data_IF_513362418156
#
_entry.id   IF_513362418156
#
_cell.length_a   1.000
_cell.length_b   1.000
_cell.length_c   1.000
_cell.angle_alpha   90.00
_cell.angle_beta   90.00
_cell.angle_gamma   90.00
#
_symmetry.space_group_name_H-M   'P 1'
#
loop_
_entity.id
_entity.type
_entity.pdbx_description
1 polymer ?
#
# COMPACT_ATOMS: atom_id res chain seq x y z
N UNK A 1 35.26 5.85 -19.24
CA UNK A 1 34.53 5.38 -18.03
C UNK A 1 35.25 3.71 -18.12
N UNK A 2 36.50 3.39 -17.81
CA UNK A 2 36.54 2.29 -17.45
C UNK A 2 36.30 0.92 -16.86
N UNK A 3 35.46 -0.16 -17.48
CA UNK A 3 34.81 -1.00 -16.88
C UNK A 3 35.85 -1.91 -16.00
N UNK A 4 36.02 -1.80 -15.11
CA UNK A 4 36.59 -2.06 -13.85
C UNK A 4 35.97 -4.15 -14.35
N UNK A 5 36.97 -5.04 -14.16
CA UNK A 5 36.32 -6.12 -14.16
C UNK A 5 35.00 -6.98 -13.16
N UNK A 6 34.26 -6.39 -13.24
CA UNK A 6 32.98 -6.85 -12.85
C UNK A 6 32.31 -7.63 -13.58
N UNK A 7 31.09 -8.51 -12.90
CA UNK A 7 30.50 -9.04 -13.37
C UNK A 7 28.96 -8.36 -12.99
N UNK A 8 28.94 -7.52 -13.82
CA UNK A 8 27.73 -6.73 -14.03
C UNK A 8 26.22 -8.08 -14.24
N UNK A 9 25.34 -7.99 -12.84
CA UNK A 9 24.61 -8.84 -12.98
C UNK A 9 22.83 -8.16 -14.14
N UNK A 10 22.33 -8.21 -15.00
CA UNK A 10 21.73 -7.87 -15.15
C UNK A 10 20.17 -8.62 -14.54
N UNK A 11 19.55 -7.98 -14.23
CA UNK A 11 18.08 -8.87 -13.14
C UNK A 11 17.15 -8.10 -13.98
N UNK A 12 16.31 -9.34 -14.31
CA UNK A 12 14.87 -9.13 -15.32
C UNK A 12 13.34 -9.57 -14.62
N UNK A 13 12.68 -8.83 -14.76
CA UNK A 13 11.20 -9.80 -13.78
C UNK A 13 10.43 -9.78 -14.76
N UNK A 14 10.17 -11.14 -15.34
CA UNK A 14 8.80 -11.33 -16.15
C UNK A 14 7.74 -11.30 -15.73
N UNK A 15 6.79 -10.70 -16.09
CA UNK A 15 5.72 -10.00 -15.55
C UNK A 15 4.13 -11.57 -16.10
N UNK A 16 4.68 -12.54 -15.15
CA UNK A 16 3.98 -14.11 -15.42
C UNK A 16 2.21 -13.46 -15.74
N UNK A 17 1.68 -12.68 -15.33
CA UNK A 17 0.04 -12.47 -15.78
C UNK A 17 0.31 -11.90 -17.18
N UNK A 18 1.48 -11.46 -17.90
CA UNK A 18 1.24 -10.62 -19.35
C UNK A 18 1.99 -11.84 -19.91
N UNK A 19 2.62 -12.99 -19.45
CA UNK A 19 2.23 -14.60 -20.75
C UNK A 19 1.30 -14.86 -20.65
N UNK A 20 1.42 -15.47 -22.04
CA UNK A 20 0.24 -16.43 -22.79
C UNK A 20 0.19 -17.82 -22.02
N UNK A 21 -0.96 -18.66 -21.74
CA UNK A 21 -0.61 -19.95 -21.34
C UNK A 21 0.15 -20.40 -22.43
N UNK A 22 0.96 -21.11 -21.91
CA UNK A 22 2.04 -22.51 -23.06
C UNK A 22 3.30 -22.13 -22.61
N UNK A 23 4.45 -22.56 -23.94
CA UNK A 23 5.61 -22.10 -24.03
C UNK A 23 5.76 -21.19 -25.16
N UNK A 24 6.81 -19.80 -24.18
CA UNK A 24 7.17 -18.62 -25.26
C UNK A 24 8.35 -18.52 -25.45
N UNK A 25 8.54 -18.16 -26.40
CA UNK A 25 10.32 -17.68 -27.02
C UNK A 25 10.09 -16.60 -27.27
N UNK A 26 11.44 -15.60 -26.42
CA UNK A 26 11.87 -14.47 -26.66
C UNK A 26 13.33 -14.08 -26.57
N UNK A 27 13.63 -12.95 -27.48
CA UNK A 27 14.97 -12.54 -27.04
C UNK A 27 15.63 -11.53 -26.76
N UNK A 28 16.03 -11.75 -25.44
CA UNK A 28 16.78 -10.20 -24.66
C UNK A 28 18.22 -10.04 -25.76
N UNK A 29 18.11 -8.91 -26.58
CA UNK A 29 18.98 -8.13 -26.96
C UNK A 29 19.99 -7.28 -26.32
N UNK A 30 21.04 -7.77 -25.93
CA UNK A 30 22.27 -7.22 -25.94
C UNK A 30 22.96 -6.00 -26.67
N UNK A 31 22.98 -5.26 -26.30
CA UNK A 31 23.74 -4.19 -27.72
C UNK A 31 24.55 -3.03 -26.55
N UNK A 32 25.98 -3.08 -27.42
CA UNK A 32 26.97 -2.58 -26.90
C UNK A 32 27.78 -1.95 -28.14
N UNK A 33 28.48 -1.01 -28.60
CA UNK A 33 29.19 -0.21 -29.29
C UNK A 33 30.13 -1.05 -30.35
N UNK A 34 30.45 -2.49 -29.59
CA UNK A 34 31.34 -3.19 -29.78
C UNK A 34 30.67 -4.60 -30.08
N UNK A 35 29.86 -4.91 -29.60
CA UNK A 35 28.98 -5.94 -29.56
C UNK A 35 27.39 -6.18 -29.55
N UNK A 36 26.56 -6.93 -30.39
CA UNK A 36 25.66 -7.89 -30.07
C UNK A 36 25.03 -8.74 -29.85
N UNK A 37 24.40 -9.17 -28.25
CA UNK A 37 24.46 -10.39 -28.11
C UNK A 37 23.03 -11.08 -27.91
N UNK A 38 22.63 -12.49 -28.52
CA UNK A 38 21.55 -12.23 -28.10
C UNK A 38 21.29 -13.61 -27.07
N UNK A 39 20.14 -13.39 -26.02
CA UNK A 39 19.83 -14.53 -24.89
C UNK A 39 18.38 -14.69 -25.40
N UNK A 40 18.53 -15.93 -25.66
CA UNK A 40 17.25 -16.74 -26.03
C UNK A 40 16.47 -17.02 -24.99
N UNK A 41 15.36 -16.49 -24.39
CA UNK A 41 14.63 -16.86 -23.21
C UNK A 41 13.27 -17.37 -23.37
N UNK A 42 13.27 -18.53 -22.63
CA UNK A 42 12.21 -19.63 -22.81
C UNK A 42 11.58 -19.39 -21.49
N UNK A 43 10.23 -19.28 -21.69
CA UNK A 43 9.03 -18.86 -20.33
C UNK A 43 8.14 -19.81 -20.64
N UNK A 44 7.58 -20.50 -19.89
CA UNK A 44 6.18 -21.76 -19.49
C UNK A 44 5.53 -21.32 -18.50
N UNK A 45 4.16 -20.51 -19.20
CA UNK A 45 3.17 -19.91 -17.97
C UNK A 45 2.38 -21.81 -18.20
N UNK A 46 2.42 -21.77 -16.73
CA UNK A 46 1.69 -23.30 -16.52
C UNK A 46 0.41 -22.86 -16.27
N UNK A 47 0.06 -21.59 -15.63
CA UNK A 47 -1.90 -21.20 -15.33
C UNK A 47 -2.81 -21.26 -16.57
N UNK A 48 -3.46 -22.26 -16.60
CA UNK A 48 -4.51 -22.08 -17.10
C UNK A 48 -5.29 -20.71 -17.43
N UNK A 49 -6.26 -20.72 -18.79
CA UNK A 49 -6.86 -19.67 -18.88
C UNK A 49 -7.85 -19.37 -17.69
N UNK A 50 -8.47 -20.48 -17.31
CA UNK A 50 -9.47 -20.59 -16.12
C UNK A 50 -8.75 -19.72 -15.01
N UNK A 51 -7.69 -20.14 -15.02
CA UNK A 51 -7.10 -19.89 -13.25
C UNK A 51 -6.79 -18.26 -13.27
N UNK A 52 -6.13 -18.03 -14.54
CA UNK A 52 -5.81 -16.45 -14.85
C UNK A 52 -7.16 -15.46 -15.10
N UNK A 53 -8.15 -15.85 -15.21
CA UNK A 53 -9.92 -15.32 -15.38
C UNK A 53 -9.62 -14.87 -13.70
N UNK A 54 -9.51 -16.01 -13.05
CA UNK A 54 -9.76 -15.73 -11.47
C UNK A 54 -9.02 -14.89 -10.97
N UNK A 55 -7.79 -15.16 -11.23
CA UNK A 55 -6.42 -13.77 -10.65
C UNK A 55 -7.05 -12.79 -11.38
N UNK A 56 -7.11 -12.14 -12.43
CA UNK A 56 -7.82 -11.08 -12.56
C UNK A 56 -8.96 -10.55 -12.17
N UNK A 57 -9.61 -11.58 -11.72
CA UNK A 57 -10.75 -11.04 -10.95
C UNK A 57 -10.61 -10.93 -10.00
N UNK A 58 -9.59 -11.32 -8.53
CA UNK A 58 -9.17 -11.41 -7.38
C UNK A 58 -8.50 -10.06 -7.54
N UNK A 59 -7.71 -9.30 -8.57
CA UNK A 59 -6.80 -8.46 -8.67
C UNK A 59 -7.75 -7.16 -8.81
N UNK A 60 -8.48 -7.34 -9.29
CA UNK A 60 -9.26 -6.31 -9.68
C UNK A 60 -10.60 -5.83 -8.65
N UNK A 61 -10.75 -7.06 -7.77
CA UNK A 61 -11.63 -7.08 -6.55
C UNK A 61 -10.82 -6.31 -5.10
N UNK A 62 -9.54 -6.89 -5.62
CA UNK A 62 -8.36 -5.85 -4.35
C UNK A 62 -8.37 -4.57 -4.56
N UNK A 63 -8.25 -4.27 -5.75
CA UNK A 63 -8.27 -2.87 -6.31
C UNK A 63 -9.27 -1.71 -5.74
N UNK A 64 -10.37 -2.39 -6.16
CA UNK A 64 -11.95 -1.68 -5.44
C UNK A 64 -11.86 -1.92 -4.15
N UNK A 65 -11.26 -2.53 -3.43
CA UNK A 65 -11.75 -2.54 -2.05
C UNK A 65 -10.91 -1.62 -1.49
N UNK A 66 -9.78 -1.87 -2.00
CA UNK A 66 -8.40 -0.43 -1.51
C UNK A 66 -8.81 0.87 -2.03
N UNK A 67 -9.69 0.79 -3.09
CA UNK A 67 -10.19 2.37 -3.49
C UNK A 67 -11.66 2.76 -2.24
N UNK A 68 -12.37 2.27 -2.22
CA UNK A 68 -13.46 2.32 -1.61
C UNK A 68 -13.05 2.43 0.23
N UNK A 69 -12.29 1.39 0.44
CA UNK A 69 -11.89 2.04 1.40
C UNK A 69 -10.55 3.15 2.02
N UNK A 70 -10.48 3.45 1.01
CA UNK A 70 -9.55 5.08 1.10
C UNK A 70 -10.40 6.28 0.79
N UNK A 71 -11.42 5.94 -0.18
CA UNK A 71 -12.78 6.72 0.04
C UNK A 71 -13.45 7.14 0.77
N UNK A 72 -13.67 6.25 1.90
CA UNK A 72 -14.11 5.89 3.84
C UNK A 72 -13.03 6.50 4.35
N UNK A 73 -11.59 6.55 4.10
CA UNK A 73 -11.17 7.07 5.57
C UNK A 73 -10.78 8.73 4.83
N UNK A 74 -10.38 8.86 3.64
CA UNK A 74 -10.17 10.31 2.93
C UNK A 74 -11.73 11.31 3.70
N UNK A 75 -13.13 10.33 4.07
CA UNK A 75 -14.21 11.57 4.16
C UNK A 75 -14.95 11.31 2.84
N UNK A 76 -14.69 10.85 2.09
CA UNK A 76 -15.19 11.22 0.11
C UNK A 76 -16.39 10.23 0.03
N UNK A 77 -16.47 9.27 1.35
CA UNK A 77 -18.23 8.61 1.06
C UNK A 77 -18.83 8.33 2.34
N UNK A 78 -19.69 8.12 2.65
CA UNK A 78 -20.42 8.00 4.10
C UNK A 78 -20.16 6.78 4.92
N UNK A 79 -20.09 6.40 6.41
CA UNK A 79 -20.05 4.95 6.56
C UNK A 79 -21.22 4.37 6.21
N UNK A 80 -22.46 5.09 5.49
CA UNK A 80 -23.67 4.26 5.12
C UNK A 80 -23.72 3.63 3.51
N UNK A 81 -22.47 4.66 2.77
CA UNK A 81 -22.28 4.28 1.32
C UNK A 81 -21.06 3.09 1.58
N UNK A 82 -19.76 3.24 2.48
CA UNK A 82 -19.24 2.28 2.64
C UNK A 82 -19.59 1.12 3.00
N UNK A 83 -20.78 0.94 3.82
CA UNK A 83 -21.39 -0.43 4.36
C UNK A 83 -21.93 -0.77 3.66
N UNK A 84 -22.90 -0.23 2.34
CA UNK A 84 -23.62 -0.87 1.32
C UNK A 84 -22.38 -1.61 0.55
N UNK A 85 -21.11 -1.18 0.16
CA UNK A 85 -20.38 -1.42 -0.31
C UNK A 85 -19.81 -2.97 0.17
N UNK A 86 -19.73 -2.63 1.28
CA UNK A 86 -18.84 -4.02 2.00
C UNK A 86 -19.65 -5.29 2.09
N UNK A 87 -21.19 -4.90 2.59
CA UNK A 87 -22.55 -5.57 2.61
C UNK A 87 -22.46 -6.93 1.29
N UNK A 88 -22.14 -5.93 0.01
CA UNK A 88 -22.58 -6.08 -0.87
C UNK A 88 -21.26 -7.39 -1.78
N UNK A 89 -20.14 -6.67 -1.34
CA UNK A 89 -19.17 -7.84 -1.54
C UNK A 89 -18.41 -8.39 -0.36
N UNK A 90 -19.22 -9.04 0.97
CA UNK A 90 -18.97 -9.65 1.91
C UNK A 90 -17.93 -10.78 1.58
N UNK A 91 -18.78 -11.52 0.72
CA UNK A 91 -18.63 -12.72 0.26
C UNK A 91 -17.13 -13.22 -0.52
N UNK A 92 -17.20 -12.51 -1.58
CA UNK A 92 -15.78 -11.76 -2.63
C UNK A 92 -14.72 -11.53 -1.55
N UNK A 93 -14.98 -10.38 -0.79
CA UNK A 93 -14.14 -9.98 0.04
C UNK A 93 -13.36 -11.05 0.74
N UNK A 94 -13.89 -11.79 1.49
CA UNK A 94 -13.51 -12.70 2.34
C UNK A 94 -12.48 -13.80 1.61
N UNK A 95 -13.20 -14.29 1.17
CA UNK A 95 -12.61 -15.36 -0.06
C UNK A 95 -11.10 -15.25 -0.93
N UNK A 96 -10.86 -13.82 -1.29
CA UNK A 96 -9.71 -13.33 -1.62
C UNK A 96 -8.99 -12.63 -0.72
N UNK A 97 -9.11 -12.67 0.09
CA UNK A 97 -8.34 -12.06 1.67
C UNK A 97 -7.12 -12.98 2.03
N UNK A 98 -7.57 -14.34 1.85
CA UNK A 98 -6.37 -15.56 2.48
C UNK A 98 -5.72 -15.06 3.74
N UNK A 99 -4.80 -14.89 3.94
CA UNK A 99 -4.17 -14.86 5.27
C UNK A 99 -4.81 -13.70 6.23
N UNK A 100 -5.22 -12.50 5.72
CA UNK A 100 -5.57 -11.44 6.15
C UNK A 100 -7.62 -11.48 6.56
N UNK A 101 -7.98 -12.62 6.86
CA UNK A 101 -10.00 -13.81 6.17
C UNK A 101 -10.44 -12.43 7.71
N UNK A 102 -9.18 -12.99 8.80
CA UNK A 102 -9.69 -13.00 10.01
C UNK A 102 -9.88 -11.43 10.26
N UNK A 103 -8.79 -10.58 9.97
CA UNK A 103 -8.62 -9.27 9.56
C UNK A 103 -9.78 -8.64 8.98
N UNK A 104 -10.50 -9.07 7.54
CA UNK A 104 -11.49 -8.06 6.86
C UNK A 104 -12.82 -8.66 7.66
N UNK A 105 -12.51 -10.02 8.08
CA UNK A 105 -14.02 -10.28 8.47
C UNK A 105 -14.23 -8.82 9.70
N UNK A 106 -13.05 -8.58 11.02
CA UNK A 106 -13.34 -7.92 11.37
C UNK A 106 -13.66 -6.44 11.56
N UNK A 107 -12.69 -5.97 10.37
CA UNK A 107 -13.12 -4.93 9.86
C UNK A 107 -14.30 -4.81 9.36
N UNK A 108 -15.12 -5.61 8.57
CA UNK A 108 -16.75 -5.25 8.11
C UNK A 108 -17.30 -5.51 9.08
N UNK A 109 -17.41 -6.47 10.60
CA UNK A 109 -18.18 -6.17 11.19
C UNK A 109 -18.37 -4.62 12.34
N UNK A 110 -16.86 -4.05 12.25
CA UNK A 110 -16.66 -2.60 13.32
C UNK A 110 -17.17 -1.73 12.32
N UNK A 111 -17.44 -2.22 10.92
CA UNK A 111 -17.52 -0.65 10.14
C UNK A 111 -19.30 -0.67 10.39
N UNK A 112 -19.73 -1.96 10.07
CA UNK A 112 -20.90 -2.21 10.35
C UNK A 112 -21.59 -2.28 11.40
N UNK A 113 -21.31 -2.34 12.27
CA UNK A 113 -21.42 -2.34 14.00
C UNK A 113 -22.26 -3.70 14.13
N UNK A 114 -21.87 -4.59 13.83
CA UNK A 114 -22.61 -6.05 13.82
C UNK A 114 -21.90 -6.09 15.04
N UNK A 115 -22.71 -6.17 16.51
CA UNK A 115 -22.09 -6.23 18.01
C UNK A 115 -21.93 -8.24 17.99
N UNK A 116 -22.49 -9.05 17.39
CA UNK A 116 -22.34 -10.51 17.79
C UNK A 116 -20.65 -10.76 17.32
N UNK A 117 -20.68 -10.13 16.01
CA UNK A 117 -19.15 -10.44 14.84
C UNK A 117 -18.37 -9.65 15.70
N UNK A 118 -18.46 -8.81 16.12
CA UNK A 118 -17.46 -8.08 16.38
C UNK A 118 -16.85 -8.38 17.88
N UNK A 119 -18.07 -9.43 18.96
CA UNK A 119 -17.66 -9.67 20.18
C UNK A 119 -16.79 -11.26 19.73
N UNK A 120 -17.35 -11.80 18.69
CA UNK A 120 -16.80 -13.31 17.66
C UNK A 120 -15.50 -12.91 17.74
N UNK A 121 -15.16 -11.92 17.13
CA UNK A 121 -13.84 -11.14 16.31
C UNK A 121 -12.58 -10.95 18.04
N UNK A 122 -12.99 -10.46 18.92
CA UNK A 122 -12.62 -10.30 19.74
C UNK A 122 -12.14 -11.43 20.83
N UNK A 123 -13.25 -12.27 20.74
CA UNK A 123 -12.40 -13.77 21.38
C UNK A 123 -12.05 -14.36 20.78
N UNK A 124 -12.25 -14.30 19.17
CA UNK A 124 -11.05 -15.42 18.33
C UNK A 124 -9.95 -15.03 18.43
N UNK A 125 -9.90 -13.52 18.89
CA UNK A 125 -8.42 -12.73 18.65
C UNK A 125 -7.61 -12.52 19.73
N UNK A 126 -8.13 -12.95 21.16
CA UNK A 126 -7.91 -12.49 22.51
C UNK A 126 -6.92 -13.20 22.27
N UNK A 127 -6.18 -14.24 22.47
CA UNK A 127 -4.75 -15.12 22.04
C UNK A 127 -4.63 -15.02 21.49
N UNK A 128 -4.09 -13.94 20.50
CA UNK A 128 -3.39 -14.08 18.76
C UNK A 128 -1.97 -13.54 19.83
N UNK A 129 -0.98 -14.57 19.35
CA UNK A 129 0.41 -14.36 20.12
C UNK A 129 1.39 -13.32 18.93
N UNK A 130 1.30 -12.21 19.28
CA UNK A 130 2.80 -11.24 18.31
C UNK A 130 3.45 -12.10 17.58
N UNK A 131 4.00 -12.06 16.21
CA UNK A 131 4.89 -12.93 15.49
C UNK A 131 5.71 -12.46 15.94
N UNK A 132 7.31 -13.46 16.15
CA UNK A 132 8.76 -13.31 16.50
C UNK A 132 9.31 -13.06 14.98
N UNK A 133 10.25 -12.33 15.52
CA UNK A 133 11.08 -11.71 14.49
C UNK A 133 11.34 -12.57 13.57
N UNK A 134 11.57 -12.95 12.11
CA UNK A 134 11.70 -13.91 11.11
C UNK A 134 10.69 -14.58 10.46
N UNK A 135 9.45 -14.02 10.75
CA UNK A 135 8.26 -14.86 10.48
C UNK A 135 7.99 -13.92 9.10
N UNK A 136 7.02 -14.47 8.38
CA UNK A 136 6.95 -13.55 6.74
C UNK A 136 6.14 -12.25 7.42
N UNK A 137 6.05 -11.31 6.21
CA UNK A 137 5.98 -10.01 6.18
C UNK A 137 4.46 -9.67 6.10
N UNK A 138 3.56 -11.13 5.85
CA UNK A 138 2.05 -11.25 5.68
C UNK A 138 1.38 -11.57 6.83
N UNK A 139 2.37 -12.29 7.62
CA UNK A 139 2.12 -13.13 8.82
C UNK A 139 1.78 -11.46 9.76
N UNK A 140 2.83 -10.51 9.75
CA UNK A 140 2.77 -9.73 10.65
C UNK A 140 1.97 -8.58 10.21
N UNK A 141 2.17 -8.12 9.08
CA UNK A 141 1.07 -7.17 8.50
C UNK A 141 -0.63 -7.65 8.75
N UNK A 142 -1.04 -9.00 8.68
CA UNK A 142 -2.14 -9.26 9.49
C UNK A 142 -2.47 -9.61 10.63
N UNK A 143 -1.22 -9.45 11.69
CA UNK A 143 -1.34 -9.63 13.23
C UNK A 143 -1.33 -7.76 13.31
N UNK A 144 -0.94 -7.00 12.77
CA UNK A 144 -0.94 -5.47 12.55
C UNK A 144 -2.52 -4.70 12.57
N UNK A 145 -3.01 -5.67 11.33
CA UNK A 145 -4.74 -5.06 10.63
C UNK A 145 -5.63 -5.58 11.73
N UNK A 146 -4.95 -6.66 12.55
CA UNK A 146 -6.25 -7.65 13.78
C UNK A 146 -6.20 -6.36 15.19
N UNK A 147 -5.04 -6.07 14.97
CA UNK A 147 -4.38 -5.17 16.20
C UNK A 147 -5.37 -3.67 16.07
N UNK A 148 -4.55 -2.82 14.70
CA UNK A 148 -5.65 -1.62 14.21
C UNK A 148 -6.90 -1.57 14.10
N UNK A 149 -7.97 -2.91 13.99
CA UNK A 149 -9.18 -2.83 14.21
C UNK A 149 -9.54 -3.28 15.32
N UNK A 150 -9.27 -3.68 16.42
CA UNK A 150 -8.93 -3.73 18.00
C UNK A 150 -9.18 -1.96 18.39
N UNK A 151 -7.98 -1.63 17.91
CA UNK A 151 -7.84 0.16 17.98
C UNK A 151 -8.37 0.76 17.67
N UNK A 152 -9.30 0.62 16.08
CA UNK A 152 -10.43 1.41 15.99
C UNK A 152 -11.74 1.61 16.77
N UNK A 153 -11.87 0.09 17.19
CA UNK A 153 -13.17 -0.02 18.24
C UNK A 153 -12.95 0.46 19.82
N UNK A 154 -11.57 0.84 20.22
CA UNK A 154 -11.42 1.03 21.49
C UNK A 154 -11.22 2.67 21.27
N UNK A 155 -10.98 3.34 20.65
CA UNK A 155 -10.96 5.20 20.49
C UNK A 155 -10.22 5.50 21.69
N UNK A 156 -9.57 4.34 22.43
CA UNK A 156 -8.10 4.89 23.62
C UNK A 156 -7.17 5.27 22.81
N UNK A 157 -6.25 6.78 23.61
CA UNK A 157 -5.51 7.12 22.56
C UNK A 157 -4.15 5.99 23.06
N UNK A 158 -4.13 5.45 24.49
CA UNK A 158 -3.03 4.85 24.54
C UNK A 158 -2.71 3.44 23.85
N UNK A 159 -4.19 2.85 23.57
CA UNK A 159 -3.99 2.02 22.29
C UNK A 159 -3.69 2.27 20.64
N UNK A 160 -3.50 3.27 20.58
CA UNK A 160 -3.15 3.92 19.74
C UNK A 160 -1.87 4.20 19.51
N UNK A 161 -1.13 5.19 20.16
CA UNK A 161 0.40 4.90 21.20
C UNK A 161 1.44 3.61 21.07
N UNK A 162 0.45 2.52 21.26
CA UNK A 162 0.93 1.04 21.38
C UNK A 162 0.88 0.62 20.24
N UNK A 163 -0.09 0.61 19.20
CA UNK A 163 0.07 0.16 18.15
C UNK A 163 1.33 1.10 16.90
N UNK A 164 1.52 2.19 17.37
CA UNK A 164 2.39 3.12 16.40
C UNK A 164 3.95 2.16 17.46
N UNK A 165 3.74 2.37 18.48
CA UNK A 165 5.18 1.85 18.81
C UNK A 165 5.94 0.11 18.45
N UNK A 166 4.68 -0.51 17.84
CA UNK A 166 4.68 -1.63 17.98
C UNK A 166 5.02 -1.91 15.98
N UNK A 167 4.24 -1.35 15.51
CA UNK A 167 4.43 -1.18 13.81
C UNK A 167 6.40 -0.27 14.12
N UNK A 168 6.32 0.42 14.68
CA UNK A 168 7.93 1.02 14.83
C UNK A 168 9.10 -0.08 14.69
N UNK A 169 8.55 -1.02 15.75
CA UNK A 169 9.62 -1.95 16.11
C UNK A 169 9.79 -2.80 15.35
N UNK A 170 8.53 -2.93 14.70
CA UNK A 170 8.66 -4.32 13.04
C UNK A 170 9.54 -3.78 11.69
N UNK A 171 8.98 -2.15 12.18
CA UNK A 171 9.84 -1.05 10.71
C UNK A 171 11.52 -1.36 11.30
N UNK A 172 11.74 -1.44 12.26
CA UNK A 172 13.52 -0.96 12.49
C UNK A 172 13.83 -2.63 12.53
N UNK A 173 13.12 -3.52 12.28
CA UNK A 173 13.69 -4.81 12.41
C UNK A 173 13.41 -5.24 10.49
N UNK A 174 13.42 -4.79 9.75
CA UNK A 174 13.14 -4.73 8.15
C UNK A 174 11.82 -4.69 8.12
N UNK A 175 10.41 -5.16 8.59
CA UNK A 175 9.64 -5.74 8.16
C UNK A 175 8.97 -3.84 7.44
N UNK A 176 9.11 -3.72 6.81
CA UNK A 176 8.59 -2.36 5.61
C UNK A 176 7.66 -3.03 4.67
N UNK A 177 6.98 -2.21 4.47
CA UNK A 177 5.53 -2.43 3.43
C UNK A 177 4.22 -0.83 3.73
N UNK A 178 4.06 -1.31 2.07
CA UNK A 178 3.11 0.22 2.05
C UNK A 178 1.88 0.20 2.74
N UNK A 179 1.55 -0.89 3.35
CA UNK A 179 0.33 -1.23 4.11
C UNK A 179 0.41 -0.71 5.86
N UNK A 180 1.74 -0.94 6.46
CA UNK A 180 2.64 -0.75 7.45
C UNK A 180 3.14 1.08 7.70
N UNK A 181 3.27 1.24 7.01
CA UNK A 181 3.62 2.75 6.67
C UNK A 181 1.94 3.85 6.75
N UNK A 182 0.78 3.25 5.89
CA UNK A 182 -0.34 3.47 5.18
C UNK A 182 -0.88 3.44 7.61
N UNK A 183 -0.75 2.72 7.62
CA UNK A 183 -1.40 2.20 9.39
C UNK A 183 -0.62 3.28 10.28
N UNK A 184 0.47 3.45 10.14
CA UNK A 184 1.45 4.10 11.12
C UNK A 184 0.75 5.71 10.97
N UNK A 185 0.55 6.01 9.94
CA UNK A 185 0.01 7.38 9.60
C UNK A 185 -1.61 7.82 10.04
N UNK A 186 -2.12 6.56 10.05
CA UNK A 186 -3.73 6.33 10.95
C UNK A 186 -3.57 6.60 12.54
N UNK A 187 -2.58 5.74 13.31
CA UNK A 187 -2.32 5.58 15.09
C UNK A 187 -1.21 6.90 15.60
N UNK A 188 -0.42 7.37 14.42
CA UNK A 188 0.82 8.02 15.22
C UNK A 188 0.40 9.71 14.85
N UNK A 189 -0.35 10.59 15.46
CA UNK A 189 -0.17 11.69 14.98
C UNK A 189 0.86 12.79 15.27
N UNK A 190 1.95 12.12 16.04
CA UNK A 190 3.81 12.89 16.03
C UNK A 190 4.02 11.89 14.34
N UNK A 191 3.77 11.03 14.51
CA UNK A 191 4.37 10.50 13.39
C UNK A 191 4.00 11.55 12.02
N UNK A 192 2.97 11.60 12.05
CA UNK A 192 1.95 12.38 10.42
C UNK A 192 2.77 13.84 10.85
N UNK A 193 2.36 14.59 11.77
CA UNK A 193 2.90 15.62 11.66
C UNK A 193 4.65 15.90 11.90
N UNK A 194 5.25 15.31 11.49
CA UNK A 194 7.13 15.50 11.33
C UNK A 194 7.54 14.95 10.09
N UNK A 195 8.55 15.57 10.13
CA UNK A 195 9.54 15.29 8.93
C UNK A 195 9.44 13.98 8.02
N UNK A 196 9.64 12.71 9.16
CA UNK A 196 9.84 11.76 9.37
C UNK A 196 8.89 10.91 8.39
N UNK A 197 7.51 10.98 8.30
CA UNK A 197 7.04 10.77 7.76
C UNK A 197 7.12 11.07 6.31
N UNK A 198 6.85 12.24 5.94
CA UNK A 198 7.27 12.36 4.37
C UNK A 198 8.71 12.24 3.95
N UNK A 199 9.63 11.98 4.25
CA UNK A 199 10.77 11.49 4.10
C UNK A 199 11.01 9.29 4.34
N UNK A 200 10.06 8.71 4.98
CA UNK A 200 9.67 7.50 4.62
C UNK A 200 8.65 7.08 3.48
N UNK A 201 7.69 8.11 3.62
CA UNK A 201 6.83 8.26 1.97
C UNK A 201 7.81 8.38 1.36
N UNK A 202 8.69 9.14 0.78
CA UNK A 202 9.64 9.44 -0.09
C UNK A 202 10.27 8.32 -0.65
N UNK A 203 11.18 7.51 0.37
CA UNK A 203 12.09 6.79 0.45
C UNK A 203 10.83 5.64 -0.37
N UNK A 204 9.85 5.12 -0.01
CA UNK A 204 9.30 4.24 -0.36
C UNK A 204 8.97 4.69 -2.11
N UNK A 205 8.27 5.51 -2.23
CA UNK A 205 7.88 6.10 -3.30
C UNK A 205 8.93 6.28 -4.19
N UNK A 206 10.19 6.38 -4.52
CA UNK A 206 11.18 6.72 -5.33
C UNK A 206 11.95 5.12 -5.15
N UNK A 207 11.90 4.38 -4.49
CA UNK A 207 11.79 2.50 -4.70
C UNK A 207 11.35 1.78 -5.60
N UNK A 208 10.01 2.87 -6.23
CA UNK A 208 9.17 2.41 -6.92
C UNK A 208 8.19 1.68 -6.89
N UNK A 209 7.86 1.92 -5.53
CA UNK A 209 6.49 2.04 -4.66
C UNK A 209 5.25 2.58 -5.86
N UNK A 210 4.13 2.27 -6.23
CA UNK A 210 3.30 3.08 -6.73
C UNK A 210 1.79 2.81 -5.89
N UNK A 211 1.57 2.85 -4.82
CA UNK A 211 0.49 2.21 -3.92
C UNK A 211 -0.31 3.36 -4.00
N UNK A 212 -1.67 3.48 -3.97
CA UNK A 212 -2.35 4.60 -3.70
C UNK A 212 -2.66 4.41 -2.01
N UNK A 213 -2.26 3.54 -1.53
CA UNK A 213 -1.95 3.67 0.19
C UNK A 213 -0.96 5.07 0.47
N UNK A 214 0.18 5.10 -0.11
CA UNK A 214 1.53 5.77 -0.08
C UNK A 214 1.02 7.29 -0.65
N UNK A 215 0.49 7.66 -1.63
CA UNK A 215 0.00 8.79 -2.13
C UNK A 215 -1.00 9.45 -1.33
N UNK A 216 -2.22 8.90 -0.43
CA UNK A 216 -3.33 9.44 0.62
C UNK A 216 -2.49 9.77 1.45
N UNK A 217 -1.25 9.08 2.38
CA UNK A 217 -0.68 9.15 3.48
C UNK A 217 -0.25 10.48 2.98
N UNK A 218 0.76 10.78 1.62
CA UNK A 218 1.61 11.52 1.47
C UNK A 218 0.76 13.29 1.26
N UNK A 219 -0.76 12.71 0.81
CA UNK A 219 -1.90 14.11 0.95
C UNK A 219 -2.12 14.00 2.27
N UNK A 220 -2.31 13.16 3.16
CA UNK A 220 -2.82 14.05 4.07
C UNK A 220 -1.65 14.35 5.46
N UNK A 221 -0.46 14.37 4.84
CA UNK A 221 0.66 15.00 5.44
C UNK A 221 0.53 16.58 4.92
N UNK A 222 0.58 16.63 3.48
CA UNK A 222 0.82 17.95 3.16
C UNK A 222 -0.34 18.85 3.50
N UNK A 223 -1.78 17.89 3.56
CA UNK A 223 -2.96 18.49 3.85
C UNK A 223 -2.58 19.01 5.47
N UNK A 224 -2.33 18.76 6.28
CA UNK A 224 -2.28 19.38 7.57
C UNK A 224 -0.81 20.44 8.13
N UNK A 225 0.07 20.34 6.64
CA UNK A 225 1.54 20.83 7.05
C UNK A 225 2.09 21.44 5.56
N UNK A 226 1.46 21.93 4.89
CA UNK A 226 1.80 22.31 3.35
C UNK A 226 3.10 22.70 3.27
N UNK A 227 4.15 23.07 4.10
CA UNK A 227 5.77 23.54 3.96
C UNK A 227 6.67 22.03 3.68
N UNK A 228 5.78 21.01 4.02
CA UNK A 228 6.46 19.67 3.37
C UNK A 228 6.90 19.29 2.10
N UNK A 229 5.92 20.40 1.42
CA UNK A 229 6.29 21.15 -0.17
C UNK A 229 6.93 21.47 -0.50
N UNK A 230 8.62 21.19 -0.26
CA UNK A 230 10.09 21.52 -0.74
C UNK A 230 10.45 21.85 -2.23
N UNK A 231 9.67 20.95 -3.40
CA UNK A 231 10.18 20.75 -4.44
C UNK A 231 9.55 20.20 -5.28
N UNK A 232 9.41 20.29 -6.50
CA UNK A 232 8.51 19.70 -7.31
C UNK A 232 8.77 18.75 -8.36
N UNK A 233 9.06 17.91 -7.60
CA UNK A 233 9.77 16.35 -7.86
C UNK A 233 8.69 15.50 -8.69
N UNK A 234 9.07 14.66 -9.35
CA UNK A 234 8.12 13.25 -9.10
C UNK A 234 6.98 12.77 -8.52
N UNK A 235 7.86 12.67 -7.58
CA UNK A 235 7.09 12.08 -5.79
C UNK A 235 5.75 12.84 -5.48
N UNK A 236 6.20 14.30 -5.61
CA UNK A 236 5.26 15.35 -5.15
C UNK A 236 4.45 15.69 -6.33
N UNK A 237 4.63 15.60 -7.81
CA UNK A 237 3.55 15.95 -8.96
C UNK A 237 2.80 14.37 -8.73
N UNK A 238 3.70 13.53 -8.24
CA UNK A 238 2.20 12.53 -8.31
C UNK A 238 1.40 12.42 -7.23
N UNK A 239 1.72 12.35 -5.91
CA UNK A 239 1.55 12.83 -4.74
C UNK A 239 -0.06 13.56 -5.00
N UNK A 240 0.52 15.22 -5.66
CA UNK A 240 -0.64 15.96 -5.76
C UNK A 240 -1.66 15.86 -6.60
N UNK A 241 -1.32 15.12 -7.70
CA UNK A 241 -2.41 14.77 -8.47
C UNK A 241 -2.61 13.52 -8.55
N UNK A 242 -2.63 12.94 -7.33
CA UNK A 242 -3.41 11.89 -6.72
C UNK A 242 -4.64 12.51 -5.95
N UNK A 243 -4.12 13.72 -5.19
CA UNK A 243 -4.56 14.39 -4.54
C UNK A 243 -5.71 15.16 -5.24
N UNK A 244 -5.51 15.80 -6.25
CA UNK A 244 -6.62 16.74 -7.04
C UNK A 244 -7.46 15.55 -7.76
N UNK A 245 -7.36 14.93 -8.30
CA UNK A 245 -8.46 13.37 -8.75
C UNK A 245 -9.09 13.32 -7.90
N UNK A 246 -8.71 13.49 -6.72
CA UNK A 246 -9.47 12.37 -5.33
C UNK A 246 -10.40 13.64 -4.10
N UNK A 247 -10.36 15.36 -4.98
CA UNK A 247 -10.42 16.43 -4.15
C UNK A 247 -9.69 16.24 -2.73
N UNK A 248 -8.61 16.12 -2.41
CA UNK A 248 -8.00 16.00 -1.23
C UNK A 248 -6.75 17.51 -1.11
N UNK A 249 -6.85 18.16 -1.90
CA UNK A 249 -6.23 19.35 -2.08
C UNK A 249 -6.87 20.58 -1.26
N UNK A 250 -6.39 20.81 -0.46
CA UNK A 250 -6.61 22.13 0.54
C UNK A 250 -5.88 23.57 -0.21
N UNK A 251 -6.42 24.56 -0.07
CA UNK A 251 -5.85 25.77 -0.47
C UNK A 251 -4.05 26.40 0.06
N UNK A 252 -3.62 25.71 0.89
CA UNK A 252 -2.26 26.19 1.40
C UNK A 252 -1.09 24.73 0.61
N UNK A 253 -2.19 23.70 -0.14
CA UNK A 253 -1.34 22.80 -0.88
C UNK A 253 -1.34 23.53 -2.12
N UNK A 254 -2.23 24.21 -2.50
CA UNK A 254 -2.08 24.68 -4.13
C UNK A 254 -1.63 25.81 -4.21
N UNK A 255 -1.03 26.71 -3.01
CA UNK A 255 -0.69 27.82 -2.64
C UNK A 255 0.72 27.83 -2.94
N UNK A 256 1.35 26.40 -2.37
CA UNK A 256 2.58 26.30 -2.04
C UNK A 256 2.87 25.56 -3.90
N UNK A 257 2.17 24.71 -4.29
CA UNK A 257 2.49 24.28 -5.38
C UNK A 257 2.93 25.42 -6.46
N UNK A 258 1.92 26.48 -6.27
CA UNK A 258 2.05 27.16 -7.26
C UNK A 258 3.33 28.30 -7.27
N UNK A 259 3.71 28.32 -5.94
CA UNK A 259 4.86 29.42 -5.72
C UNK A 259 6.30 28.57 -6.13
N UNK A 260 6.19 27.10 -5.72
CA UNK A 260 7.21 26.25 -6.39
C UNK A 260 7.11 26.37 -8.09
N UNK A 261 6.05 26.43 -8.84
CA UNK A 261 6.23 26.89 -10.30
C UNK A 261 6.38 27.44 -10.84
N UNK A 262 6.31 28.80 -9.97
CA UNK A 262 6.67 30.07 -10.39
C UNK A 262 8.07 30.39 -10.37
N UNK A 263 8.97 29.45 -9.63
CA UNK A 263 10.35 29.33 -9.54
C UNK A 263 11.30 28.22 -10.52
N UNK A 264 10.58 27.85 -11.39
CA UNK A 264 11.04 26.60 -11.85
C UNK A 264 11.45 27.78 -13.34
N UNK A 265 12.80 27.24 -14.00
CA UNK A 265 13.14 28.05 -14.90
C UNK A 265 12.59 27.53 -15.92
N UNK A 266 12.10 28.66 -17.19
CA UNK A 266 11.24 28.08 -18.47
C UNK A 266 11.94 27.67 -19.42
#
# INVERSE_FOLDING_TARGET
DEFVDGRDVLEFTICADKVPAGRRHGDLILQTPYEKKVIHITAHNRIGEKERKIQRARKKAIAMAIRMFLSYQEKRVTREAFGKFLKKNREILEKISGTYEQAVRGYIAVILREKENILSFFQETENLKMPPLGESLEEVENYILIQFIKVMDSERKEDRIGLANLISSYAENGYQSDLLTYLLTQVDERYRFGHLLEKDLRAQLESGSNSPLLYSAMMLAYREDATLISSLDDVTINAVNYGLKRDLTTKEVSLAVSFLGERLPH
#
